data_IF_627992886539
#
_entry.id   IF_627992886539
#
_cell.length_a   1.000
_cell.length_b   1.000
_cell.length_c   1.000
_cell.angle_alpha   90.00
_cell.angle_beta   90.00
_cell.angle_gamma   90.00
#
_symmetry.space_group_name_H-M   'P 1'
#
loop_
_entity.id
_entity.type
_entity.pdbx_description
1 polymer ?
#
# COMPACT_ATOMS: atom_id res chain seq x y z
N UNK A 1 -8.72 -16.53 -3.84
CA UNK A 1 -8.24 -15.27 -2.91
C UNK A 1 -7.02 -14.86 -2.74
N UNK A 2 -5.61 -15.79 -2.99
CA UNK A 2 -4.43 -15.52 -2.60
C UNK A 2 -3.62 -14.76 -3.71
N UNK A 3 -4.17 -14.63 -5.30
CA UNK A 3 -3.73 -13.90 -5.95
C UNK A 3 -4.00 -12.87 -5.73
N UNK A 4 -5.42 -12.01 -5.02
CA UNK A 4 -5.65 -10.46 -4.83
C UNK A 4 -4.60 -10.21 -3.63
N UNK A 5 -4.73 -11.27 -2.49
CA UNK A 5 -4.24 -10.59 -1.41
C UNK A 5 -2.23 -10.47 -1.65
N UNK A 6 -1.87 -11.08 -2.76
CA UNK A 6 -0.81 -10.89 -3.36
C UNK A 6 -0.33 -9.91 -4.24
N UNK A 7 -1.38 -9.07 -4.84
CA UNK A 7 -1.43 -8.06 -5.74
C UNK A 7 -1.41 -7.06 -4.30
N UNK A 8 -2.54 -6.82 -3.33
CA UNK A 8 -2.42 -5.75 -2.60
C UNK A 8 -0.93 -5.97 -1.53
N UNK A 9 -0.44 -7.05 -1.52
CA UNK A 9 0.67 -6.39 -0.49
C UNK A 9 2.00 -5.80 -1.31
N UNK A 10 2.00 -6.65 -3.06
CA UNK A 10 2.72 -5.66 -4.14
C UNK A 10 2.75 -4.67 -4.11
N UNK A 11 1.55 -3.77 -3.94
CA UNK A 11 1.77 -2.28 -4.11
C UNK A 11 1.50 -1.61 -2.64
N UNK A 12 1.53 -2.51 -1.69
CA UNK A 12 2.36 -1.82 -0.43
C UNK A 12 3.70 -1.65 -0.30
N UNK A 13 4.24 -2.77 -0.85
CA UNK A 13 5.76 -2.99 -1.23
C UNK A 13 6.55 -2.18 -2.27
N UNK A 14 5.71 -1.63 -3.12
CA UNK A 14 5.58 -0.15 -4.21
C UNK A 14 6.02 0.79 -3.31
N UNK A 15 4.65 1.00 -2.83
CA UNK A 15 4.43 2.32 -2.02
C UNK A 15 5.19 2.71 -0.66
N UNK A 16 5.31 1.52 -0.07
CA UNK A 16 6.77 1.60 0.88
C UNK A 16 7.85 1.63 -0.06
N UNK A 17 8.65 1.30 -1.18
CA UNK A 17 9.75 2.12 -1.40
C UNK A 17 9.80 3.42 -2.12
N UNK A 18 8.39 3.83 -2.31
CA UNK A 18 8.35 4.53 -3.44
C UNK A 18 8.41 6.17 -2.35
N UNK A 19 7.70 6.23 -1.37
CA UNK A 19 7.83 7.05 0.51
C UNK A 19 9.12 6.79 0.49
N UNK A 20 9.75 5.62 0.66
CA UNK A 20 11.39 5.54 1.14
C UNK A 20 12.11 6.62 0.02
N UNK A 21 12.38 6.14 -1.01
CA UNK A 21 12.80 6.91 -2.10
C UNK A 21 12.42 8.55 -1.86
N UNK A 22 11.51 8.83 -1.64
CA UNK A 22 10.85 10.20 -1.54
C UNK A 22 11.46 11.04 -0.41
N UNK A 23 11.16 10.40 0.88
CA UNK A 23 12.07 10.90 1.88
C UNK A 23 13.72 11.07 1.73
N UNK A 24 13.94 9.91 1.27
CA UNK A 24 15.75 9.65 1.56
C UNK A 24 16.90 10.32 0.51
N UNK A 25 16.23 10.08 -0.76
CA UNK A 25 16.66 11.16 -1.82
C UNK A 25 16.22 12.83 -1.71
N UNK A 26 17.55 12.77 -2.17
CA UNK A 26 17.13 14.69 -3.01
C UNK A 26 16.93 14.60 -4.00
N UNK A 27 15.41 14.60 -4.13
CA UNK A 27 14.57 14.74 -5.32
C UNK A 27 14.09 16.50 -5.53
N UNK A 28 14.18 16.16 -6.94
CA UNK A 28 13.32 17.94 -7.43
C UNK A 28 11.54 18.01 -6.33
N UNK A 29 11.69 19.03 -6.22
CA UNK A 29 10.24 19.21 -4.96
C UNK A 29 9.53 18.79 -6.14
N UNK A 30 9.07 19.20 -6.97
CA UNK A 30 7.60 18.57 -7.87
C UNK A 30 7.90 17.26 -7.86
N UNK A 31 8.88 16.30 -7.90
CA UNK A 31 9.53 14.81 -8.30
C UNK A 31 8.91 14.50 -6.93
N UNK A 32 9.41 15.07 -5.95
CA UNK A 32 9.59 14.64 -4.68
C UNK A 32 8.07 14.43 -4.05
N UNK A 33 7.07 15.34 -4.08
CA UNK A 33 5.39 15.63 -3.76
C UNK A 33 4.87 14.56 -4.78
N UNK A 34 5.36 14.33 -6.05
CA UNK A 34 4.45 13.91 -6.81
C UNK A 34 4.29 12.03 -6.36
N UNK A 35 6.06 11.87 -6.09
CA UNK A 35 6.00 10.40 -5.40
C UNK A 35 5.61 10.01 -4.04
N UNK A 36 5.61 11.31 -3.60
CA UNK A 36 4.80 10.90 -2.12
C UNK A 36 3.91 11.05 -2.27
N UNK A 37 3.05 11.68 -3.07
CA UNK A 37 1.23 11.44 -3.25
C UNK A 37 0.92 10.13 -3.73
N UNK A 38 1.82 9.67 -4.61
CA UNK A 38 1.53 7.94 -5.38
C UNK A 38 1.50 7.22 -3.61
N UNK A 39 2.85 7.10 -3.56
CA UNK A 39 2.94 6.54 -2.21
C UNK A 39 1.90 6.69 -0.91
N UNK A 40 1.38 7.72 -0.90
CA UNK A 40 0.19 8.04 0.22
C UNK A 40 -1.06 6.95 -0.35
N UNK A 41 -1.64 7.62 -1.52
CA UNK A 41 -2.76 6.93 -2.50
C UNK A 41 -2.58 5.11 -1.99
N UNK A 42 -1.24 4.72 -2.62
CA UNK A 42 -0.92 3.13 -2.72
C UNK A 42 -0.63 2.52 -1.27
N UNK A 43 -0.43 3.03 -0.17
CA UNK A 43 0.01 2.20 1.03
C UNK A 43 -1.69 2.52 1.59
N UNK A 44 -2.37 3.81 1.53
CA UNK A 44 -3.84 3.73 1.87
C UNK A 44 -4.97 2.73 1.54
N UNK A 45 -4.80 2.45 0.45
CA UNK A 45 -5.32 1.67 -0.63
C UNK A 45 -5.00 0.18 0.20
N UNK A 46 -4.00 -0.33 -0.16
CA UNK A 46 -3.00 -1.58 0.41
C UNK A 46 -4.01 -1.72 1.96
N UNK A 47 -3.83 -0.84 2.85
CA UNK A 47 -4.28 -1.02 4.16
C UNK A 47 -5.68 -1.08 4.28
N UNK A 48 -6.54 -0.36 3.80
CA UNK A 48 -7.78 -0.50 3.31
C UNK A 48 -8.36 -1.94 3.04
N UNK A 49 -7.57 -2.27 2.18
CA UNK A 49 -8.02 -4.05 1.18
C UNK A 49 -7.52 -5.19 1.98
N UNK A 50 -6.31 -4.78 3.09
CA UNK A 50 -5.85 -5.89 3.98
C UNK A 50 -6.97 -5.87 5.58
N UNK A 51 -6.87 -4.76 5.69
CA UNK A 51 -8.18 -4.35 6.72
C UNK A 51 -9.54 -5.27 6.52
N UNK A 52 -9.96 -5.07 5.32
CA UNK A 52 -11.17 -5.26 5.04
C UNK A 52 -11.08 -7.11 4.39
N UNK A 53 -10.13 -7.24 4.22
CA UNK A 53 -9.38 -8.96 4.17
C UNK A 53 -9.44 -9.74 5.24
N UNK A 54 -8.71 -9.42 6.46
CA UNK A 54 -8.58 -9.78 7.82
C UNK A 54 -9.69 -9.34 8.44
N UNK A 55 -10.94 -8.67 8.49
CA UNK A 55 -12.49 -8.19 8.68
C UNK A 55 -13.13 -9.35 8.38
N UNK A 56 -12.48 -10.09 7.07
CA UNK A 56 -13.73 -11.05 6.33
C UNK A 56 -13.54 -12.26 6.87
N UNK A 57 -11.90 -12.35 7.16
CA UNK A 57 -11.52 -13.93 7.92
C UNK A 57 -11.67 -13.79 9.44
N UNK A 58 -11.65 -12.37 10.12
CA UNK A 58 -12.16 -12.42 11.66
C UNK A 58 -13.96 -13.14 11.92
N UNK A 59 -14.28 -12.81 10.85
CA UNK A 59 -15.86 -13.41 10.70
C UNK A 59 -15.89 -14.49 11.12
N UNK A 60 -16.78 -14.43 12.29
CA UNK A 60 -17.18 -16.49 12.71
C UNK A 60 -18.23 -17.01 12.24
N UNK A 61 -18.19 -17.94 11.13
CA UNK A 61 -19.57 -17.99 10.43
C UNK A 61 -18.84 -18.50 8.97
N UNK A 62 -17.61 -18.54 8.70
CA UNK A 62 -16.83 -19.67 7.63
C UNK A 62 -16.39 -20.36 8.15
N UNK A 63 -17.19 -21.73 7.35
CA UNK A 63 -16.95 -23.29 7.57
C UNK A 63 -15.46 -23.28 7.76
#
# INVERSE_FOLDING_TARGET
MRKKLSIYILMLVIGFTLLFLAIFLDLPEKVMWALLAIAVILNLTSAIAAMRIGLREMKPGKR
#
